data_IF_229277434699
#
_entry.id   IF_229277434699
#
_cell.length_a   1.000
_cell.length_b   1.000
_cell.length_c   1.000
_cell.angle_alpha   90.00
_cell.angle_beta   90.00
_cell.angle_gamma   90.00
#
_symmetry.space_group_name_H-M   'P 1'
#
loop_
_entity.id
_entity.type
_entity.pdbx_description
1 polymer ?
#
# COMPACT_ATOMS: atom_id res chain seq x y z
N UNK A 1 11.81 7.47 3.74
CA UNK A 1 10.50 8.43 3.02
C UNK A 1 10.14 8.58 1.69
N UNK A 2 8.63 8.62 1.53
CA UNK A 2 7.65 7.93 0.34
C UNK A 2 7.97 9.64 -0.39
N UNK A 3 8.34 11.14 -0.22
CA UNK A 3 8.08 11.71 -0.77
C UNK A 3 9.90 12.11 -1.34
N UNK A 4 10.59 11.19 -1.12
CA UNK A 4 11.98 11.32 -1.21
C UNK A 4 12.16 11.09 -2.74
N UNK A 5 12.74 11.74 -3.88
CA UNK A 5 13.12 12.12 -4.94
C UNK A 5 13.48 11.27 -5.82
N UNK A 6 14.42 10.29 -5.03
CA UNK A 6 14.79 8.80 -5.43
C UNK A 6 14.03 7.96 -5.26
N UNK A 7 13.16 7.84 -4.35
CA UNK A 7 12.16 6.81 -4.28
C UNK A 7 10.49 6.70 -5.31
N UNK A 8 10.63 8.15 -5.90
CA UNK A 8 9.70 8.38 -6.55
C UNK A 8 10.39 7.77 -8.35
N UNK A 9 11.45 8.16 -8.41
CA UNK A 9 12.17 7.93 -9.92
C UNK A 9 12.29 6.71 -9.75
N UNK A 10 12.45 5.56 -8.72
CA UNK A 10 12.22 4.21 -8.94
C UNK A 10 10.84 3.80 -9.24
N UNK A 11 10.19 4.39 -8.32
CA UNK A 11 8.44 4.20 -8.72
C UNK A 11 8.23 4.33 -10.30
N UNK A 12 8.60 5.47 -10.87
CA UNK A 12 8.57 5.79 -12.39
C UNK A 12 9.54 4.92 -13.39
N UNK A 13 10.23 4.33 -12.57
CA UNK A 13 11.11 2.98 -13.41
C UNK A 13 10.08 1.92 -13.73
N UNK A 14 9.54 1.88 -12.58
CA UNK A 14 8.89 0.42 -12.43
C UNK A 14 7.10 0.25 -13.10
N UNK A 15 6.68 1.85 -13.68
CA UNK A 15 5.55 2.15 -14.34
C UNK A 15 4.71 2.32 -13.33
N UNK A 16 5.10 2.59 -11.84
CA UNK A 16 4.14 2.61 -10.68
C UNK A 16 3.72 4.23 -10.35
N UNK A 17 2.37 4.60 -10.09
CA UNK A 17 1.93 5.70 -10.31
C UNK A 17 2.17 6.19 -8.81
N UNK A 18 2.83 7.69 -8.37
CA UNK A 18 2.66 8.01 -7.07
C UNK A 18 1.75 8.69 -6.86
N UNK A 19 0.81 8.42 -5.98
CA UNK A 19 -0.68 8.77 -5.58
C UNK A 19 -0.36 9.06 -3.71
N UNK A 20 0.43 9.95 -3.40
CA UNK A 20 -0.02 10.39 -1.44
C UNK A 20 -1.55 10.62 -1.59
N UNK A 21 -2.15 10.81 -0.32
CA UNK A 21 -3.18 11.07 0.32
C UNK A 21 -3.29 12.27 0.81
N UNK A 22 -3.99 13.10 0.76
CA UNK A 22 -3.96 14.64 1.44
C UNK A 22 -3.63 14.98 2.55
N UNK A 23 -2.82 15.48 2.73
CA UNK A 23 -2.44 15.93 4.39
C UNK A 23 -3.64 15.73 5.42
N UNK A 24 -3.54 15.36 6.64
CA UNK A 24 -4.78 15.59 7.14
C UNK A 24 -5.82 14.56 7.33
N UNK A 25 -6.08 13.08 6.08
CA UNK A 25 -6.52 12.77 5.82
C UNK A 25 -6.53 11.34 6.35
N UNK A 26 -6.40 11.04 7.83
CA UNK A 26 -5.77 9.82 8.48
C UNK A 26 -7.16 8.46 7.63
N UNK A 27 -8.27 8.93 7.97
CA UNK A 27 -9.27 8.12 7.38
C UNK A 27 -8.95 7.27 6.20
N UNK A 28 -8.16 7.71 5.19
CA UNK A 28 -8.16 7.24 4.09
C UNK A 28 -7.08 6.04 4.12
N UNK A 29 -6.30 5.81 5.07
CA UNK A 29 -5.08 4.55 5.47
C UNK A 29 -5.79 3.98 6.95
N UNK A 30 -7.24 3.84 6.83
CA UNK A 30 -7.65 2.99 7.70
C UNK A 30 -8.08 1.27 7.66
N UNK A 31 -7.35 0.57 6.00
CA UNK A 31 -7.19 -0.54 5.66
C UNK A 31 -5.97 -0.77 6.42
N UNK A 32 -4.85 -0.10 6.39
CA UNK A 32 -3.44 -0.05 6.61
C UNK A 32 -3.17 0.05 8.39
N UNK A 33 -4.33 0.88 9.10
CA UNK A 33 -4.19 1.05 9.99
C UNK A 33 -5.16 -0.12 10.89
N UNK A 34 -5.99 -0.41 10.50
CA UNK A 34 -6.65 -1.50 11.28
C UNK A 34 -5.76 -2.95 10.73
N UNK A 35 -4.74 -3.36 9.58
CA UNK A 35 -3.89 -4.13 9.99
C UNK A 35 -2.83 -4.02 10.62
N UNK A 36 -2.24 -2.80 11.06
CA UNK A 36 -1.42 -2.78 12.22
C UNK A 36 -1.51 -3.19 13.41
N UNK A 37 -3.25 -2.26 13.74
CA UNK A 37 -3.93 -2.88 14.76
C UNK A 37 -4.29 -3.96 15.27
N UNK A 38 -4.26 -4.88 14.33
CA UNK A 38 -4.35 -6.16 14.78
C UNK A 38 -3.10 -6.94 14.74
N UNK A 39 -1.82 -6.56 13.81
CA UNK A 39 -0.88 -7.28 14.33
C UNK A 39 -0.06 -7.29 15.80
N UNK A 40 -0.43 -5.73 16.02
CA UNK A 40 0.17 -5.20 17.03
C UNK A 40 -0.85 -5.89 18.12
N UNK A 41 -2.40 -6.22 18.30
CA UNK A 41 -2.62 -6.65 18.89
C UNK A 41 -2.72 -8.27 19.19
N UNK A 42 -2.43 -8.59 18.43
CA UNK A 42 -2.64 -10.48 18.03
C UNK A 42 -1.13 -11.21 18.42
N UNK A 43 -0.33 -10.29 17.48
CA UNK A 43 1.31 -10.74 17.64
C UNK A 43 2.18 -10.06 18.18
N UNK A 44 2.04 -8.99 18.30
CA UNK A 44 3.18 -8.09 18.91
C UNK A 44 3.02 -7.91 20.59
N UNK A 45 1.95 -8.34 20.95
CA UNK A 45 1.62 -8.53 22.43
C UNK A 45 1.79 -10.16 22.76
N UNK A 46 2.17 -10.95 22.22
CA UNK A 46 2.32 -12.56 22.65
C UNK A 46 3.75 -12.90 22.40
N UNK A 47 4.68 -11.90 21.90
CA UNK A 47 6.03 -12.55 21.65
C UNK A 47 6.77 -11.25 21.80
N UNK A 48 8.17 -11.98 22.43
CA UNK A 48 9.01 -11.34 23.14
C UNK A 48 9.99 -10.66 21.74
N UNK A 49 10.23 -9.51 21.24
CA UNK A 49 10.66 -9.09 20.27
C UNK A 49 12.22 -8.97 19.88
N UNK A 50 12.94 -9.15 21.09
CA UNK A 50 14.22 -9.48 20.91
C UNK A 50 14.83 -10.87 21.00
N UNK A 51 13.59 -11.70 20.93
CA UNK A 51 13.98 -13.29 21.04
C UNK A 51 15.46 -13.46 19.10
N UNK A 52 16.44 -14.24 19.67
CA UNK A 52 16.69 -14.60 18.02
C UNK A 52 15.47 -15.42 16.93
N UNK A 53 14.62 -15.76 17.69
CA UNK A 53 13.27 -16.30 16.58
C UNK A 53 12.25 -15.81 16.26
N UNK A 54 12.26 -14.03 16.86
CA UNK A 54 11.21 -13.74 16.22
C UNK A 54 10.88 -13.16 14.38
N UNK A 55 11.82 -13.89 13.48
CA UNK A 55 11.69 -13.66 12.11
C UNK A 55 10.98 -14.83 11.64
N UNK A 56 11.07 -15.66 12.55
CA UNK A 56 10.63 -17.15 12.57
C UNK A 56 8.86 -17.00 12.36
N UNK A 57 9.01 -16.79 14.04
CA UNK A 57 7.24 -16.57 14.58
C UNK A 57 6.36 -15.29 14.05
N UNK A 58 7.52 -14.52 12.86
CA UNK A 58 6.46 -13.55 12.51
C UNK A 58 6.39 -14.04 10.93
N UNK A 59 6.94 -14.76 10.71
CA UNK A 59 6.68 -15.79 8.95
C UNK A 59 5.56 -16.33 9.06
N UNK A 60 5.54 -17.31 10.45
CA UNK A 60 4.20 -18.07 11.25
C UNK A 60 3.25 -17.51 10.73
N UNK A 61 3.16 -16.20 11.59
CA UNK A 61 2.09 -14.90 11.73
C UNK A 61 1.57 -14.86 10.47
N UNK A 62 2.33 -14.10 9.55
CA UNK A 62 2.09 -13.95 8.48
C UNK A 62 1.39 -15.43 7.43
N UNK A 63 1.85 -16.48 7.38
CA UNK A 63 1.36 -17.40 6.73
C UNK A 63 0.04 -17.59 7.55
N UNK A 64 -0.44 -17.62 8.58
CA UNK A 64 -1.72 -18.02 8.99
C UNK A 64 -2.21 -16.44 8.88
N UNK A 65 -2.07 -15.52 9.07
CA UNK A 65 -3.03 -14.79 8.77
C UNK A 65 -3.29 -14.30 6.90
N UNK A 66 -2.67 -14.78 5.83
CA UNK A 66 -3.12 -14.67 4.60
C UNK A 66 -3.84 -16.05 4.01
N UNK A 67 -2.73 -16.74 4.46
CA UNK A 67 -3.60 -18.35 4.44
C UNK A 67 -4.70 -18.89 5.20
N UNK A 68 -4.91 -19.03 6.37
CA UNK A 68 -5.61 -19.45 7.29
C UNK A 68 -6.58 -19.01 8.06
N UNK A 69 -6.54 -17.66 8.16
CA UNK A 69 -7.70 -16.60 8.95
C UNK A 69 -8.55 -15.91 8.19
N UNK A 70 -10.27 -16.35 8.42
CA UNK A 70 -11.12 -16.02 7.91
C UNK A 70 -11.21 -14.42 8.33
N UNK A 71 -11.19 -14.29 7.11
CA UNK A 71 -12.48 -12.51 6.95
C UNK A 71 -13.54 -12.18 7.19
N UNK A 72 -14.22 -12.11 7.87
CA UNK A 72 -15.29 -11.32 7.93
C UNK A 72 -15.53 -10.40 7.04
N UNK A 73 -14.67 -9.17 6.63
CA UNK A 73 -15.03 -8.39 5.72
C UNK A 73 -14.66 -8.96 4.29
N UNK A 74 -14.76 -10.13 3.81
CA UNK A 74 -13.98 -10.83 2.94
C UNK A 74 -15.04 -12.25 2.97
N UNK A 75 -16.24 -11.97 3.52
CA UNK A 75 -17.22 -12.90 3.49
C UNK A 75 -16.65 -14.43 4.11
N UNK A 76 -15.76 -14.38 5.26
CA UNK A 76 -15.14 -15.57 5.46
C UNK A 76 -13.85 -16.46 4.97
N UNK A 77 -13.59 -15.49 3.53
CA UNK A 77 -12.34 -15.67 2.69
C UNK A 77 -11.11 -15.20 4.04
N UNK A 78 -9.92 -16.04 3.14
CA UNK A 78 -8.69 -15.21 3.70
C UNK A 78 -8.34 -14.75 2.90
N UNK A 79 -7.32 -13.42 3.12
CA UNK A 79 -6.58 -13.03 1.80
C UNK A 79 -6.14 -13.36 0.82
N UNK A 80 -5.64 -14.24 0.75
CA UNK A 80 -4.88 -14.95 -0.54
C UNK A 80 -6.10 -15.57 -1.22
N UNK A 81 -6.94 -16.14 -0.85
CA UNK A 81 -8.02 -16.85 -1.39
C UNK A 81 -8.74 -15.43 -2.47
N UNK A 82 -9.10 -14.11 -1.27
CA UNK A 82 -9.20 -13.09 -2.07
C UNK A 82 -8.55 -12.61 -3.39
N UNK A 83 -7.21 -12.85 -2.84
CA UNK A 83 -6.14 -12.38 -4.14
C UNK A 83 -6.40 -13.11 -5.17
N UNK A 84 -6.34 -14.65 -5.06
CA UNK A 84 -6.04 -15.42 -6.46
C UNK A 84 -7.72 -15.02 -7.34
N UNK A 85 -8.98 -14.78 -6.78
CA UNK A 85 -10.25 -14.69 -7.04
C UNK A 85 -9.93 -13.53 -7.91
N UNK A 86 -9.03 -12.39 -7.64
CA UNK A 86 -9.00 -11.26 -8.51
C UNK A 86 -7.60 -10.96 -9.51
N UNK A 87 -7.00 -12.37 -9.37
CA UNK A 87 -5.69 -12.28 -10.32
C UNK A 87 -5.95 -12.25 -11.65
N UNK A 88 -7.34 -12.96 -12.39
CA UNK A 88 -7.61 -12.64 -13.51
C UNK A 88 -7.70 -11.67 -13.74
N UNK A 89 -8.53 -10.87 -12.92
CA UNK A 89 -9.01 -9.35 -13.42
C UNK A 89 -7.70 -8.42 -13.38
N UNK A 90 -6.56 -8.83 -12.58
CA UNK A 90 -5.60 -7.75 -12.44
C UNK A 90 -4.74 -7.66 -14.41
N UNK A 91 -4.44 -6.49 -14.45
CA UNK A 91 -3.51 -6.61 -15.31
C UNK A 91 -2.15 -7.11 -15.55
N UNK A 92 -1.27 -7.56 -16.45
CA UNK A 92 -0.14 -8.52 -16.20
C UNK A 92 0.71 -6.92 -16.16
N UNK A 93 2.37 -6.81 -16.33
CA UNK A 93 3.13 -5.86 -15.67
C UNK A 93 3.37 -5.09 -17.62
N UNK A 94 2.94 -5.66 -18.34
CA UNK A 94 3.76 -5.65 -19.41
C UNK A 94 2.29 -4.58 -20.12
N UNK A 95 0.68 -4.89 -20.30
CA UNK A 95 -0.18 -4.36 -20.27
C UNK A 95 -0.23 -2.86 -19.29
N UNK A 96 -0.08 -2.89 -18.00
CA UNK A 96 -0.05 -1.98 -17.04
C UNK A 96 1.34 -0.77 -17.65
N UNK A 97 2.34 -1.41 -18.19
CA UNK A 97 4.14 -0.56 -18.60
C UNK A 97 3.21 -0.03 -19.98
N UNK A 98 2.00 -0.46 -20.63
CA UNK A 98 1.90 0.22 -22.35
C UNK A 98 0.72 1.12 -21.65
N UNK A 99 0.48 0.85 -20.69
CA UNK A 99 -0.80 2.44 -19.88
C UNK A 99 -0.19 3.19 -19.32
N UNK A 100 1.63 3.49 -19.17
CA UNK A 100 1.83 4.12 -18.26
C UNK A 100 2.59 5.53 -19.17
N UNK A 101 2.41 6.34 -18.80
CA UNK A 101 2.80 7.59 -19.55
C UNK A 101 3.55 8.59 -18.86
N UNK A 102 4.89 8.38 -18.84
CA UNK A 102 5.91 9.34 -18.16
C UNK A 102 5.60 10.86 -18.23
N UNK A 103 5.15 11.22 -18.95
CA UNK A 103 4.99 12.70 -19.24
C UNK A 103 3.76 13.41 -18.12
N UNK A 104 2.71 12.35 -17.67
CA UNK A 104 1.89 12.29 -16.91
C UNK A 104 2.14 12.75 -15.09
N UNK A 105 3.20 12.02 -15.45
CA UNK A 105 3.79 11.53 -14.35
C UNK A 105 4.95 13.26 -13.56
N UNK A 106 4.94 13.66 -12.72
CA UNK A 106 5.77 14.45 -11.76
C UNK A 106 6.33 14.23 -10.36
N UNK A 107 7.33 14.69 -10.03
CA UNK A 107 7.47 14.45 -9.01
C UNK A 107 7.05 15.51 -7.80
N UNK A 108 6.49 14.88 -6.45
CA UNK A 108 5.66 15.77 -5.70
C UNK A 108 6.77 15.89 -4.47
N UNK A 109 6.44 17.13 -3.86
CA UNK A 109 7.28 17.60 -2.65
C UNK A 109 6.00 17.15 -1.28
N UNK A 110 6.28 16.40 -0.18
CA UNK A 110 5.55 17.26 1.10
C UNK A 110 4.72 18.11 0.88
N UNK A 111 5.59 19.53 0.78
CA UNK A 111 4.66 20.75 0.98
C UNK A 111 3.53 20.55 -0.36
N UNK A 112 2.52 20.15 0.43
CA UNK A 112 1.25 20.45 0.09
C UNK A 112 0.70 22.05 -0.85
N UNK A 113 1.20 22.65 -0.80
CA UNK A 113 0.96 24.05 -1.31
C UNK A 113 1.02 24.55 -2.67
N UNK A 114 2.62 23.32 -3.63
CA UNK A 114 2.28 23.60 -5.03
C UNK A 114 1.65 22.72 -5.55
N UNK A 115 0.81 21.59 -4.64
CA UNK A 115 -0.33 20.75 -5.19
C UNK A 115 -1.51 21.65 -5.19
N UNK A 116 -1.76 22.14 -4.28
CA UNK A 116 -3.23 23.10 -4.32
C UNK A 116 -3.09 24.39 -5.18
N UNK A 117 -2.07 24.65 -6.05
CA UNK A 117 -1.95 25.54 -6.88
C UNK A 117 -1.87 25.08 -8.13
N UNK A 118 -1.42 23.96 -8.19
CA UNK A 118 -1.37 23.05 -9.70
C UNK A 118 -3.11 22.61 -9.93
N UNK A 119 -3.83 22.46 -8.37
CA UNK A 119 -4.91 21.77 -8.53
C UNK A 119 -5.93 22.97 -9.16
N UNK A 120 -5.67 24.30 -8.43
CA UNK A 120 -6.69 25.35 -8.80
C UNK A 120 -6.21 25.68 -10.58
N UNK A 121 -5.23 25.89 -11.12
CA UNK A 121 -4.99 25.93 -12.41
C UNK A 121 -5.69 24.96 -13.11
N UNK A 122 -5.41 23.54 -13.02
CA UNK A 122 -6.64 22.63 -13.61
C UNK A 122 -7.58 23.05 -13.48
N UNK A 123 -8.40 23.97 -12.70
CA UNK A 123 -10.16 23.66 -13.02
C UNK A 123 -10.31 25.26 -13.62
N UNK A 124 -9.01 25.84 -14.07
CA UNK A 124 -9.75 27.05 -14.83
C UNK A 124 -9.62 26.89 -16.04
N UNK A 125 -9.14 25.95 -16.75
CA UNK A 125 -9.08 25.54 -17.87
C UNK A 125 -10.32 24.30 -18.48
#
# INVERSE_FOLDING_TARGET
EFFAEKVQKKLMQHGIKFRPNKPGSPHLNGKVERSQKTDKSEFYATVDINSEDIQDKLAEWQHYYNWMRPHSALKGKTPMERYFELCEETPFSDEVQKQYNPSNERIQHANYKMDLEIAKLKRSL
#
